data_IF_097341103693
#
_entry.id   IF_097341103693
#
_cell.length_a   1.000
_cell.length_b   1.000
_cell.length_c   1.000
_cell.angle_alpha   90.00
_cell.angle_beta   90.00
_cell.angle_gamma   90.00
#
_symmetry.space_group_name_H-M   'P 1'
#
loop_
_entity.id
_entity.type
_entity.pdbx_description
1 polymer ?
#
# COMPACT_ATOMS: atom_id res chain seq x y z
N UNK A 1 13.33 -3.25 28.68
CA UNK A 1 12.40 -2.30 28.32
C UNK A 1 11.27 -2.64 27.42
N UNK A 2 10.14 -2.84 27.04
CA UNK A 2 9.47 -3.49 25.57
C UNK A 2 8.39 -2.76 25.51
N UNK A 3 8.07 -1.97 23.92
CA UNK A 3 7.65 -0.84 23.39
C UNK A 3 6.01 -1.57 23.73
N UNK A 4 5.80 -2.58 23.74
CA UNK A 4 4.33 -3.32 23.76
C UNK A 4 4.43 -3.64 24.66
N UNK A 5 3.02 -3.97 25.63
CA UNK A 5 2.62 -4.75 26.68
C UNK A 5 2.40 -6.26 26.28
N UNK A 6 2.09 -6.93 25.27
CA UNK A 6 1.21 -8.32 24.13
C UNK A 6 1.76 -8.16 22.96
N UNK A 7 1.87 -9.47 22.52
CA UNK A 7 1.86 -10.03 21.05
C UNK A 7 0.28 -9.12 20.19
N UNK A 8 -0.42 -9.19 21.01
CA UNK A 8 -1.77 -9.27 20.63
C UNK A 8 -2.05 -7.40 20.07
N UNK A 9 -1.29 -6.40 20.92
CA UNK A 9 -0.99 -4.96 20.86
C UNK A 9 -0.34 -4.76 19.31
N UNK A 10 0.94 -5.56 19.32
CA UNK A 10 1.57 -4.83 17.92
C UNK A 10 0.85 -5.87 16.95
N UNK A 11 0.15 -6.62 17.22
CA UNK A 11 -0.60 -7.15 15.77
C UNK A 11 -1.95 -6.52 15.37
N UNK A 12 -2.67 -6.29 16.09
CA UNK A 12 -3.51 -5.28 16.05
C UNK A 12 -3.08 -3.95 15.63
N UNK A 13 -2.33 -3.16 15.77
CA UNK A 13 -1.43 -2.02 15.48
C UNK A 13 -0.92 -1.79 14.10
N UNK A 14 -0.37 -3.01 13.50
CA UNK A 14 0.32 -3.16 12.27
C UNK A 14 -0.80 -3.89 11.59
N UNK A 15 -1.67 -4.11 11.70
CA UNK A 15 -3.06 -4.61 10.92
C UNK A 15 -3.36 -3.09 10.48
N UNK A 16 -4.02 -2.09 11.76
CA UNK A 16 -4.15 -0.86 11.07
C UNK A 16 -2.98 -0.21 10.17
N UNK A 17 -2.41 -0.55 10.90
CA UNK A 17 -1.14 0.66 10.00
C UNK A 17 -1.24 -0.32 8.44
N UNK A 18 -1.36 -1.36 8.05
CA UNK A 18 -1.41 -2.31 6.67
C UNK A 18 -2.44 -1.35 5.68
N UNK A 19 -3.37 -1.27 6.17
CA UNK A 19 -4.74 -0.71 5.94
C UNK A 19 -4.06 0.57 5.87
N UNK A 20 -3.95 1.36 6.64
CA UNK A 20 -3.49 2.86 6.25
C UNK A 20 -2.62 3.08 5.33
N UNK A 21 -1.76 1.86 5.44
CA UNK A 21 -0.35 2.76 4.11
C UNK A 21 -1.04 2.41 2.73
N UNK A 22 -1.75 0.55 2.26
CA UNK A 22 -2.08 0.35 1.04
C UNK A 22 -3.25 0.82 0.70
N UNK A 23 -3.89 1.48 1.45
CA UNK A 23 -5.79 1.65 0.76
C UNK A 23 -5.65 3.20 1.48
N UNK A 24 -4.91 4.17 2.24
CA UNK A 24 -5.37 5.19 2.61
C UNK A 24 -4.48 6.38 2.05
N UNK A 25 -2.93 6.02 2.30
CA UNK A 25 -1.83 7.14 2.39
C UNK A 25 -1.31 7.49 1.03
N UNK A 26 -1.35 8.55 0.35
CA UNK A 26 -0.75 8.48 -1.06
C UNK A 26 0.94 9.16 -0.64
N UNK A 27 1.18 8.28 -1.69
CA UNK A 27 2.82 8.53 -1.71
C UNK A 27 3.68 9.02 -3.19
N UNK A 28 4.06 9.32 -3.15
CA UNK A 28 4.76 11.14 -3.69
C UNK A 28 5.55 10.35 -4.73
N UNK A 29 6.27 8.93 -4.60
CA UNK A 29 7.01 8.27 -5.42
C UNK A 29 5.82 7.36 -6.49
N UNK A 30 4.92 7.35 -6.02
CA UNK A 30 3.80 6.78 -6.50
C UNK A 30 3.23 8.22 -7.66
N UNK A 31 3.51 9.07 -7.49
CA UNK A 31 2.66 9.96 -8.03
C UNK A 31 1.37 10.46 -7.65
N UNK A 32 1.49 10.35 -5.72
CA UNK A 32 0.55 10.92 -5.26
C UNK A 32 -0.51 9.33 -4.83
N UNK A 33 -0.67 8.56 -5.39
CA UNK A 33 -1.76 6.67 -5.37
C UNK A 33 -1.20 6.43 -4.20
N UNK A 34 -2.26 5.73 -3.83
CA UNK A 34 -2.08 4.61 -2.93
C UNK A 34 -1.44 3.77 -3.51
N UNK A 35 -0.93 2.86 -2.96
CA UNK A 35 -0.70 1.35 -3.56
C UNK A 35 -1.57 0.62 -4.49
N UNK A 36 -2.73 0.64 -3.78
CA UNK A 36 -3.79 -0.33 -4.51
C UNK A 36 -4.02 0.68 -5.92
N UNK A 37 -3.88 1.89 -5.68
CA UNK A 37 -4.45 2.87 -7.07
C UNK A 37 -3.78 2.94 -7.90
N UNK A 38 -2.06 2.52 -7.53
CA UNK A 38 -0.80 2.25 -8.42
C UNK A 38 -1.29 0.49 -9.49
N UNK A 39 -1.70 0.10 -8.26
CA UNK A 39 -1.87 -1.74 -9.11
C UNK A 39 -2.58 -1.38 -10.04
N UNK A 40 -4.02 -0.73 -9.69
CA UNK A 40 -5.23 -1.01 -10.33
C UNK A 40 -4.70 -0.49 -11.59
N UNK A 41 -4.01 1.05 -11.87
CA UNK A 41 -3.53 1.57 -13.14
C UNK A 41 -2.49 0.79 -14.10
N UNK A 42 -1.89 0.05 -13.23
CA UNK A 42 -0.33 -0.92 -14.10
C UNK A 42 -0.83 -1.51 -14.87
N UNK A 43 -2.35 -2.49 -13.83
CA UNK A 43 -3.07 -3.67 -14.54
C UNK A 43 -3.70 -2.85 -15.70
N UNK A 44 -4.54 -1.69 -15.81
CA UNK A 44 -4.89 -1.22 -16.80
C UNK A 44 -3.80 -1.19 -17.95
N UNK A 45 -2.79 -0.36 -17.96
CA UNK A 45 -1.63 -0.46 -18.91
C UNK A 45 -1.23 -1.68 -19.80
N UNK A 46 -1.26 -2.65 -18.88
CA UNK A 46 -0.94 -3.99 -19.43
C UNK A 46 -1.91 -4.24 -20.22
N UNK A 47 -3.33 -4.01 -20.35
CA UNK A 47 -4.04 -4.43 -21.03
C UNK A 47 -3.95 -3.40 -22.40
N UNK A 48 -3.34 -2.26 -22.17
CA UNK A 48 -2.81 -1.54 -23.53
C UNK A 48 -2.34 -2.38 -24.78
N UNK A 49 -2.28 -2.26 -25.55
CA UNK A 49 -1.51 -2.64 -26.74
C UNK A 49 -0.33 -1.91 -26.99
N UNK A 50 0.26 -0.98 -25.93
CA UNK A 50 1.77 -0.46 -26.49
C UNK A 50 2.32 -1.67 -25.75
N UNK A 51 2.94 -2.24 -26.40
CA UNK A 51 4.46 -2.53 -26.13
C UNK A 51 5.39 -1.60 -25.28
N UNK A 52 6.14 -1.93 -24.71
CA UNK A 52 7.40 -1.26 -24.41
C UNK A 52 8.15 -1.40 -25.52
N UNK A 53 8.80 -0.34 -26.31
CA UNK A 53 9.64 0.06 -27.27
C UNK A 53 10.94 -0.28 -26.77
#
# INVERSE_FOLDING_TARGET
>A
MYVFKTLNEVRELTEKWLIEYNDERPHSALNDLTPWEYLAKSKHLENSNLGCH
#
